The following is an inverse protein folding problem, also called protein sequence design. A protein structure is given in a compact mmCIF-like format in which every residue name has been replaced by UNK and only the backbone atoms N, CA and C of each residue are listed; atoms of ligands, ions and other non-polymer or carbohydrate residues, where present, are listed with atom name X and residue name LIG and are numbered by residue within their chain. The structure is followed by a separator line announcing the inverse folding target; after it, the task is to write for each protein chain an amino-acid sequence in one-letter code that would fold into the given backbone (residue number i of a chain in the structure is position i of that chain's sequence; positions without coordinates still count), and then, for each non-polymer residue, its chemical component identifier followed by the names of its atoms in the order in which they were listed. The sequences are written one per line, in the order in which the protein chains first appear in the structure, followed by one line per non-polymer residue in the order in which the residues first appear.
data_IF_372538450298
#
_entry.id   IF_372538450298
#
_cell.length_a   1.000
_cell.length_b   1.000
_cell.length_c   1.000
_cell.angle_alpha   90.00
_cell.angle_beta   90.00
_cell.angle_gamma   90.00
#
_symmetry.space_group_name_H-M   'P 1'
#
loop_
_entity.id
_entity.type
_entity.pdbx_description
1 polymer ?
#
# COMPACT_ATOMS: atom_id res chain seq x y z
N UNK A 1 1.36 -27.35 0.72
CA UNK A 1 1.66 -26.73 1.48
C UNK A 1 1.15 -24.85 1.59
N UNK A 2 0.39 -25.01 0.04
CA UNK A 2 -0.37 -24.05 -0.82
C UNK A 2 -1.82 -23.99 0.30
N UNK A 3 -2.24 -25.10 0.27
CA UNK A 3 -3.67 -25.51 1.02
C UNK A 3 -3.18 -25.13 2.35
N UNK A 4 -2.52 -25.65 3.04
CA UNK A 4 -2.34 -25.15 4.24
C UNK A 4 -2.44 -23.78 4.55
N UNK A 5 -1.67 -22.73 3.86
CA UNK A 5 -1.01 -21.61 3.74
C UNK A 5 -2.93 -20.34 3.75
N UNK A 6 -3.34 -21.14 2.68
CA UNK A 6 -5.34 -20.83 2.45
C UNK A 6 -5.61 -21.11 3.89
N UNK A 7 -5.62 -21.81 4.51
CA UNK A 7 -6.30 -22.11 5.91
C UNK A 7 -5.86 -21.39 6.81
N UNK A 8 -4.41 -21.14 6.89
CA UNK A 8 -4.06 -20.16 7.85
C UNK A 8 -4.24 -18.61 7.56
N UNK A 9 -4.60 -18.28 6.44
CA UNK A 9 -5.08 -17.15 6.41
C UNK A 9 -6.84 -16.63 6.55
N UNK A 10 -7.35 -17.83 6.46
CA UNK A 10 -8.42 -17.98 7.03
C UNK A 10 -8.46 -17.93 8.55
N UNK A 11 -7.55 -18.72 9.19
CA UNK A 11 -7.97 -18.94 10.19
C UNK A 11 -7.26 -17.31 11.24
N UNK A 12 -6.71 -16.31 10.61
CA UNK A 12 -5.35 -15.32 10.71
C UNK A 12 -5.87 -14.10 9.89
N UNK A 13 -6.92 -13.54 10.92
CA UNK A 13 -7.10 -12.14 9.73
C UNK A 13 -6.34 -11.19 9.35
N UNK A 14 -5.07 -10.92 10.64
CA UNK A 14 -4.37 -9.62 9.66
C UNK A 14 -3.45 -10.88 9.11
N UNK A 15 -3.09 -11.96 9.20
CA UNK A 15 -2.06 -12.67 8.35
C UNK A 15 -2.26 -12.47 6.78
N UNK A 16 -1.13 -11.96 6.07
CA UNK A 16 -1.09 -12.01 4.89
C UNK A 16 -0.11 -12.79 4.19
N UNK A 17 -0.85 -13.41 2.89
CA UNK A 17 0.19 -14.53 2.54
C UNK A 17 0.49 -13.75 0.61
N UNK A 18 1.45 -13.47 0.27
CA UNK A 18 2.19 -13.42 -0.87
C UNK A 18 3.15 -14.08 -1.28
N UNK A 19 3.39 -14.59 -2.55
CA UNK A 19 4.21 -15.17 -3.45
C UNK A 19 5.13 -14.11 -4.42
N UNK A 20 5.90 -14.09 -3.90
CA UNK A 20 7.20 -13.20 -4.94
C UNK A 20 7.71 -14.05 -6.25
N UNK A 21 8.28 -12.98 -6.84
CA UNK A 21 8.62 -13.69 -8.28
C UNK A 21 9.74 -14.66 -8.11
N UNK A 22 10.45 -14.52 -6.75
CA UNK A 22 11.38 -15.83 -6.80
C UNK A 22 10.65 -17.18 -6.96
N UNK A 23 9.91 -16.95 -6.19
CA UNK A 23 8.73 -18.11 -6.12
C UNK A 23 8.67 -18.53 -4.51
N UNK A 24 9.06 -17.27 -3.57
CA UNK A 24 9.21 -18.00 -1.93
C UNK A 24 7.36 -17.11 -1.90
N UNK A 25 7.44 -18.14 -0.71
CA UNK A 25 6.16 -17.52 -0.13
C UNK A 25 6.54 -16.81 1.40
N UNK A 26 5.66 -15.16 1.04
CA UNK A 26 5.88 -14.33 2.07
C UNK A 26 4.66 -14.89 3.11
N UNK A 27 5.24 -14.56 4.39
CA UNK A 27 4.13 -14.43 5.48
C UNK A 27 4.11 -13.05 5.89
N UNK A 28 3.04 -12.24 6.03
CA UNK A 28 2.86 -10.72 6.76
C UNK A 28 2.13 -11.12 8.00
N UNK A 29 2.69 -10.58 9.22
CA UNK A 29 2.10 -10.64 10.75
C UNK A 29 2.70 -9.54 11.45
N UNK A 30 1.83 -9.01 12.50
CA UNK A 30 1.61 -7.82 13.01
C UNK A 30 3.14 -8.03 14.01
N UNK A 31 3.40 -9.11 14.53
CA UNK A 31 4.46 -9.42 15.41
C UNK A 31 5.00 -10.82 15.54
N UNK A 32 5.82 -11.22 16.06
CA UNK A 32 6.94 -12.41 16.44
C UNK A 32 6.17 -13.61 16.89
N UNK A 33 5.25 -13.24 18.15
CA UNK A 33 4.58 -14.61 18.96
C UNK A 33 3.09 -14.58 17.60
N UNK A 34 2.94 -13.78 17.23
CA UNK A 34 1.69 -14.24 15.95
C UNK A 34 2.54 -15.22 15.38
N UNK A 35 3.42 -14.63 14.48
CA UNK A 35 4.18 -15.87 13.35
C UNK A 35 4.55 -17.31 13.78
N UNK A 36 5.36 -16.89 15.44
CA UNK A 36 5.18 -18.16 15.68
C UNK A 36 4.41 -19.07 15.83
N UNK A 37 2.79 -18.99 16.22
CA UNK A 37 1.73 -19.78 16.45
C UNK A 37 0.98 -19.95 14.88
N UNK A 38 1.17 -18.83 14.11
CA UNK A 38 0.91 -19.65 12.22
C UNK A 38 1.97 -20.68 12.06
N UNK A 39 3.41 -20.56 12.06
CA UNK A 39 3.73 -21.67 11.66
C UNK A 39 4.09 -22.75 12.00
N UNK A 40 3.74 -22.56 13.56
CA UNK A 40 3.30 -23.90 14.27
C UNK A 40 2.40 -24.24 14.02
N UNK A 41 0.81 -24.36 13.82
CA UNK A 41 -0.18 -24.30 12.81
C UNK A 41 -0.40 -25.08 12.02
N UNK A 42 0.37 -24.31 10.98
CA UNK A 42 1.25 -24.32 9.39
C UNK A 42 1.72 -25.74 9.31
N UNK A 43 2.62 -25.93 10.73
CA UNK A 43 3.58 -27.56 10.55
C UNK A 43 2.60 -28.60 11.09
N UNK A 44 1.92 -28.20 12.13
CA UNK A 44 1.28 -29.52 13.08
C UNK A 44 -0.66 -29.42 12.57
N UNK A 45 -0.93 -28.43 12.21
CA UNK A 45 -2.54 -28.71 12.17
C UNK A 45 -2.70 -29.16 10.53
N UNK A 46 -2.28 -27.80 9.70
CA UNK A 46 -2.76 -27.90 8.03
C UNK A 46 -2.29 -28.61 7.42
N UNK A 47 -0.76 -28.63 7.77
CA UNK A 47 -0.14 -29.00 6.56
C UNK A 47 0.71 -30.54 6.72
N UNK A 48 0.83 -30.80 7.87
CA UNK A 48 1.92 -31.83 8.57
C UNK A 48 3.06 -32.32 7.60
N UNK A 49 3.85 -31.06 7.44
CA UNK A 49 5.07 -30.73 6.77
C UNK A 49 6.07 -30.17 7.51
N UNK A 50 7.31 -30.74 7.06
CA UNK A 50 8.42 -29.73 8.03
C UNK A 50 8.50 -28.26 6.70
N UNK A 51 8.73 -27.18 7.56
CA UNK A 51 8.92 -26.23 7.01
C UNK A 51 10.40 -25.77 7.06
N UNK A 52 10.74 -25.28 5.98
CA UNK A 52 12.18 -24.26 6.72
C UNK A 52 11.69 -22.89 6.12
N UNK A 53 12.23 -21.96 7.47
CA UNK A 53 11.96 -20.67 7.71
C UNK A 53 13.08 -19.93 7.80
N UNK A 54 13.26 -18.33 6.70
CA UNK A 54 14.39 -17.78 7.17
C UNK A 54 13.90 -16.71 8.24
N UNK A 55 15.23 -15.82 8.29
CA UNK A 55 15.46 -14.94 9.30
C UNK A 55 13.88 -14.10 9.41
N UNK A 56 13.54 -13.50 10.14
CA UNK A 56 12.28 -12.70 10.01
C UNK A 56 12.99 -11.59 9.92
N UNK A 57 12.15 -10.91 8.87
CA UNK A 57 12.60 -8.89 8.12
C UNK A 57 10.84 -8.20 8.06
N UNK A 58 11.44 -7.06 8.15
CA UNK A 58 10.17 -6.39 8.01
C UNK A 58 10.18 -5.62 6.46
N UNK A 59 8.69 -5.18 6.05
CA UNK A 59 8.45 -4.37 4.97
C UNK A 59 9.20 -3.22 5.41
N UNK A 60 9.50 -2.83 3.81
CA UNK A 60 10.36 -1.55 4.00
C UNK A 60 9.05 -0.44 2.76
N UNK A 61 9.57 1.01 3.16
CA UNK A 61 8.32 1.79 2.15
C UNK A 61 9.60 3.09 1.91
N UNK A 62 9.36 3.69 0.84
CA UNK A 62 9.76 3.83 -0.27
C UNK A 62 9.44 5.52 0.19
N UNK A 63 10.06 6.53 0.05
CA UNK A 63 9.80 8.16 0.29
C UNK A 63 10.54 8.97 -0.53
N UNK A 64 10.49 10.24 -1.21
CA UNK A 64 11.09 10.97 -1.77
C UNK A 64 11.19 12.44 -0.89
N UNK A 65 12.49 12.85 -0.26
CA UNK A 65 13.01 13.87 0.63
C UNK A 65 13.02 15.05 -0.50
N UNK A 66 13.14 15.24 -1.96
CA UNK A 66 13.12 16.10 -2.31
C UNK A 66 12.37 16.76 -3.67
N UNK A 67 12.09 17.48 -4.16
CA UNK A 67 11.70 17.66 -5.63
C UNK A 67 13.00 16.72 -6.74
N UNK A 68 12.18 16.19 -7.53
CA UNK A 68 13.31 15.67 -8.29
C UNK A 68 13.36 16.57 -9.51
N UNK A 69 14.91 16.18 -9.67
CA UNK A 69 15.65 17.74 -10.38
C UNK A 69 15.27 17.70 -11.81
N UNK A 70 14.98 16.35 -12.72
CA UNK A 70 14.61 16.55 -14.15
C UNK A 70 12.80 15.98 -13.82
N UNK A 71 11.58 16.50 -15.10
CA UNK A 71 10.73 16.37 -15.41
C UNK A 71 10.73 14.95 -15.90
N UNK A 72 11.13 13.62 -15.28
CA UNK A 72 10.91 12.35 -16.13
C UNK A 72 10.04 11.99 -17.07
N UNK A 73 9.93 11.94 -17.98
CA UNK A 73 9.24 10.77 -19.23
C UNK A 73 8.81 9.92 -19.61
N UNK A 74 7.75 8.99 -19.86
CA UNK A 74 7.86 8.02 -20.46
C UNK A 74 7.11 8.18 -21.70
N UNK A 75 7.50 7.41 -22.61
CA UNK A 75 6.81 7.46 -24.22
C UNK A 75 6.14 5.61 -24.29
N UNK A 76 5.09 5.91 -24.66
CA UNK A 76 4.57 4.94 -25.28
C UNK A 76 5.32 3.35 -26.63
N UNK A 77 5.16 2.30 -26.15
CA UNK A 77 6.39 1.77 -27.69
C UNK A 77 5.86 2.16 -28.95
N UNK A 78 4.24 2.35 -29.18
CA UNK A 78 3.55 2.83 -30.35
C UNK A 78 4.10 4.61 -30.54
N UNK A 79 4.71 5.37 -29.90
CA UNK A 79 5.35 6.76 -29.99
C UNK A 79 3.96 7.65 -29.91
N UNK A 80 2.66 7.24 -29.70
CA UNK A 80 1.71 8.05 -30.18
C UNK A 80 1.77 9.15 -28.37
N UNK A 81 2.02 8.58 -27.50
CA UNK A 81 1.84 9.21 -25.63
C UNK A 81 2.81 9.38 -25.33
N UNK A 82 3.29 10.68 -24.77
CA UNK A 82 4.75 11.10 -24.09
C UNK A 82 3.65 11.67 -22.66
N UNK A 83 4.37 10.77 -21.55
CA UNK A 83 3.71 11.48 -20.06
C UNK A 83 4.65 11.63 -19.25
N UNK A 84 4.74 13.31 -18.84
CA UNK A 84 5.87 13.30 -18.19
C UNK A 84 5.27 13.92 -16.22
N UNK A 85 6.33 13.26 -15.78
CA UNK A 85 5.57 13.20 -14.26
C UNK A 85 7.05 13.96 -12.90
N UNK A 86 6.29 14.64 -12.02
CA UNK A 86 7.53 14.96 -11.21
C UNK A 86 7.09 13.80 -9.76
N UNK A 87 8.60 14.14 -9.20
CA UNK A 87 7.90 13.30 -7.50
C UNK A 87 8.30 14.56 -6.69
N UNK A 88 7.69 15.30 -5.74
CA UNK A 88 7.57 16.11 -4.40
C UNK A 88 7.37 15.56 -3.49
N UNK A 89 8.37 15.71 -2.13
CA UNK A 89 7.73 15.36 -0.80
C UNK A 89 6.17 15.47 -0.13
N UNK A 90 5.59 15.42 0.08
CA UNK A 90 4.23 15.22 1.01
C UNK A 90 3.85 16.04 1.77
N UNK A 91 3.64 16.86 2.54
CA UNK A 91 3.30 17.55 3.48
C UNK A 91 3.07 17.14 4.75
N UNK A 92 3.77 17.26 5.65
CA UNK A 92 3.55 16.94 7.19
C UNK A 92 2.13 16.72 7.73
N UNK A 93 1.83 15.01 8.14
CA UNK A 93 0.45 14.92 8.40
C UNK A 93 -0.64 14.75 7.34
N UNK A 94 -0.15 14.67 5.86
CA UNK A 94 -1.20 14.52 4.87
C UNK A 94 -0.87 13.05 4.33
N UNK A 95 0.35 12.44 4.25
CA UNK A 95 -0.39 10.69 4.77
C UNK A 95 -0.71 10.32 5.80
N UNK A 96 -0.52 10.78 6.95
CA UNK A 96 -1.59 10.45 8.01
C UNK A 96 -3.03 10.37 7.96
N UNK A 97 -3.66 12.06 7.51
CA UNK A 97 -4.57 12.10 7.26
C UNK A 97 -5.36 11.34 5.99
N UNK A 98 -4.44 10.77 5.20
CA UNK A 98 -5.19 10.10 4.26
C UNK A 98 -5.61 8.43 5.00
N UNK A 99 -4.52 7.94 5.64
CA UNK A 99 -4.46 6.02 5.76
C UNK A 99 -5.53 6.71 7.23
N UNK A 100 -5.74 7.40 7.54
CA UNK A 100 -7.08 7.82 8.91
C UNK A 100 -8.31 7.74 7.61
N UNK A 101 -8.28 7.67 6.58
CA UNK A 101 -9.80 7.70 5.75
C UNK A 101 -10.67 9.01 5.82
N UNK A 102 -9.40 10.06 6.36
CA UNK A 102 -10.07 11.45 6.36
C UNK A 102 -10.58 12.10 5.40
N UNK A 103 -9.90 11.90 4.15
CA UNK A 103 -10.15 12.46 2.87
C UNK A 103 -11.20 11.85 1.80
N UNK A 104 -11.64 10.73 2.91
CA UNK A 104 -12.90 9.67 2.23
C UNK A 104 -11.96 9.09 0.61
N UNK A 105 -12.71 7.79 0.24
CA UNK A 105 -12.26 6.84 -0.64
C UNK A 105 -12.79 7.59 -2.35
N UNK A 106 -11.75 8.02 -3.29
CA UNK A 106 -12.18 8.15 -4.18
C UNK A 106 -12.56 7.10 -5.42
N UNK A 107 -13.17 6.04 -4.68
CA UNK A 107 -13.70 4.94 -5.69
C UNK A 107 -15.13 4.88 -4.55
N UNK A 108 -16.28 5.05 -5.73
CA UNK A 108 -17.78 5.78 -6.18
C UNK A 108 -18.54 5.20 -4.99
N UNK A 109 -18.22 4.44 -3.82
CA UNK A 109 -18.99 4.12 -2.96
C UNK A 109 -19.11 5.18 -1.50
N UNK A 110 -18.40 5.84 -1.15
CA UNK A 110 -18.42 6.90 -0.38
C UNK A 110 -19.10 8.60 -1.17
N UNK A 111 -19.65 8.72 -1.41
CA UNK A 111 -20.54 10.25 -0.97
C UNK A 111 -19.74 11.24 -0.34
N UNK A 112 -18.11 11.59 -0.13
CA UNK A 112 -17.44 12.59 -0.06
C UNK A 112 -17.30 13.23 -1.12
N UNK A 113 -18.25 14.75 -1.21
CA UNK A 113 -17.80 15.23 -2.58
C UNK A 113 -16.48 15.45 -2.98
N UNK A 114 -15.84 15.45 -4.29
CA UNK A 114 -14.86 15.89 -4.54
C UNK A 114 -14.65 17.69 -4.08
N UNK A 115 -15.41 18.16 -4.20
CA UNK A 115 -15.51 19.50 -3.34
C UNK A 115 -15.13 19.75 -1.72
N UNK A 116 -15.45 18.76 -1.59
CA UNK A 116 -15.02 18.62 0.54
C UNK A 116 -13.60 18.20 0.82
N UNK A 117 -12.87 16.74 -0.03
CA UNK A 117 -11.82 16.68 -0.20
C UNK A 117 -10.85 17.94 -0.99
N UNK A 118 -11.02 18.93 -1.40
CA UNK A 118 -10.54 19.78 -2.30
C UNK A 118 -10.47 20.94 -1.56
N UNK A 119 -11.64 21.18 -0.43
CA UNK A 119 -11.67 22.09 0.79
C UNK A 119 -10.84 21.77 1.92
N UNK A 120 -10.74 20.56 2.18
CA UNK A 120 -10.14 20.45 3.14
C UNK A 120 -8.21 20.43 2.71
N UNK A 121 -7.82 19.77 1.61
CA UNK A 121 -6.89 20.13 0.86
C UNK A 121 -6.04 21.59 1.15
N UNK A 122 -7.11 22.59 0.98
CA UNK A 122 -7.00 23.97 0.63
C UNK A 122 -6.64 24.44 1.93
N UNK A 123 -7.35 23.97 2.91
CA UNK A 123 -7.91 24.97 4.24
C UNK A 123 -6.85 24.03 5.95
N UNK A 124 -6.18 23.22 5.18
CA UNK A 124 -5.49 22.43 6.39
C UNK A 124 -3.80 22.08 6.16
N UNK A 125 -4.06 22.04 4.56
CA UNK A 125 -2.63 21.51 3.91
C UNK A 125 -2.32 22.61 3.11
N UNK A 126 -2.93 23.80 2.48
CA UNK A 126 -2.50 25.15 1.59
C UNK A 126 -2.22 25.11 0.76
N UNK A 127 -2.95 23.86 0.10
CA UNK A 127 -3.07 23.33 -1.65
C UNK A 127 -3.35 24.35 -2.43
N UNK A 128 -2.75 24.92 -3.20
CA UNK A 128 -3.70 25.59 -4.89
C UNK A 128 -4.91 25.11 -5.07
N UNK A 129 -5.91 26.25 -5.52
CA UNK A 129 -7.01 25.85 -5.73
C UNK A 129 -7.21 24.72 -7.45
N UNK A 130 -6.39 25.31 -8.13
CA UNK A 130 -5.97 24.20 -9.46
C UNK A 130 -5.36 22.75 -9.22
N UNK A 131 -3.99 23.04 -8.08
CA UNK A 131 -3.83 21.69 -7.48
C UNK A 131 -4.33 20.60 -6.96
N UNK A 132 -5.52 21.12 -6.11
CA UNK A 132 -6.47 20.21 -5.65
C UNK A 132 -7.35 19.71 -6.17
N UNK A 133 -7.94 20.77 -7.31
CA UNK A 133 -8.61 20.07 -8.84
C UNK A 133 -8.45 19.15 -9.09
N UNK A 134 -6.89 19.16 -9.39
CA UNK A 134 -6.21 18.30 -10.74
C UNK A 134 -5.88 16.97 -9.75
N UNK A 135 -6.79 16.41 -8.33
CA UNK A 135 -5.85 15.41 -7.70
C UNK A 135 -6.74 13.88 -8.38
N UNK A 136 -5.98 12.62 -8.76
CA UNK A 136 -6.64 12.18 -9.65
C UNK A 136 -6.77 10.97 -8.93
N UNK A 137 -6.03 10.60 -8.15
CA UNK A 137 -6.26 9.49 -6.90
C UNK A 137 -5.44 9.59 -5.66
N UNK A 138 -5.51 8.49 -5.00
CA UNK A 138 -4.70 8.56 -3.58
C UNK A 138 -3.69 7.02 -3.73
N UNK A 139 -2.67 6.99 -3.82
CA UNK A 139 -1.90 6.00 -3.17
C UNK A 139 -1.74 4.45 -4.04
N UNK A 140 -1.37 3.47 -3.82
CA UNK A 140 -1.76 1.99 -4.67
C UNK A 140 -3.24 1.58 -4.14
N UNK A 141 -2.94 1.27 -2.61
CA UNK A 141 -4.80 1.20 -2.16
C UNK A 141 -5.84 2.46 -1.88
N UNK A 142 -6.73 2.15 -2.05
CA UNK A 142 -7.46 3.45 -1.35
C UNK A 142 -7.53 4.14 0.19
N UNK A 143 -6.86 2.81 1.00
CA UNK A 143 -7.18 2.73 2.29
C UNK A 143 -5.56 2.39 2.58
N UNK A 144 -4.70 2.27 1.62
CA UNK A 144 -3.46 1.75 2.53
C UNK A 144 -1.89 1.97 1.48
N UNK A 145 -1.18 2.74 2.69
CA UNK A 145 0.17 2.56 2.58
C UNK A 145 1.04 1.74 3.31
#
# INVERSE_FOLDING_TARGET
MVDGLRKCAKSYPSLQTRVEESGEHVLLGTGELQLDCVLADLRTVYGDIEIKVSDPCVPFTETVMETSSLKCFAETPNKANKLTMIAEPLEEGLAEYIERGKLGDFDGASLTSKSEVQSTLRSKFGWDVLAARSLWSFGPDSRSG
#
